data_IF_026417378599
#
_entry.id   IF_026417378599
#
_cell.length_a   1.000
_cell.length_b   1.000
_cell.length_c   1.000
_cell.angle_alpha   90.00
_cell.angle_beta   90.00
_cell.angle_gamma   90.00
#
_symmetry.space_group_name_H-M   'P 1'
#
loop_
_entity.id
_entity.type
_entity.pdbx_description
1 polymer ?
#
# COMPACT_ATOMS: atom_id res chain seq x y z
N UNK A 1 -18.93 -7.64 -15.02
CA UNK A 1 -18.26 -7.82 -16.39
C UNK A 1 -18.62 -9.40 -16.48
N UNK A 2 -18.78 -9.75 -17.86
CA UNK A 2 -19.66 -11.05 -18.11
C UNK A 2 -18.92 -12.34 -17.17
N UNK A 3 -17.44 -12.50 -17.50
CA UNK A 3 -16.86 -13.47 -16.51
C UNK A 3 -16.81 -13.24 -15.26
N UNK A 4 -17.34 -12.25 -14.55
CA UNK A 4 -17.74 -11.78 -13.06
C UNK A 4 -18.95 -12.72 -13.11
N UNK A 5 -19.99 -12.62 -13.71
CA UNK A 5 -21.16 -13.11 -13.56
C UNK A 5 -21.31 -14.70 -13.76
N UNK A 6 -20.47 -15.36 -15.10
CA UNK A 6 -20.59 -16.48 -15.39
C UNK A 6 -19.31 -16.90 -13.67
N UNK A 7 -18.48 -16.57 -13.25
CA UNK A 7 -17.40 -16.93 -12.05
C UNK A 7 -18.83 -17.13 -11.08
N UNK A 8 -19.47 -16.08 -11.02
CA UNK A 8 -20.75 -16.33 -9.51
C UNK A 8 -21.70 -17.71 -9.83
N UNK A 9 -22.34 -17.54 -11.06
CA UNK A 9 -23.36 -18.69 -11.44
C UNK A 9 -22.57 -20.19 -11.17
N UNK A 10 -21.14 -20.03 -11.79
CA UNK A 10 -20.73 -21.39 -11.49
C UNK A 10 -20.54 -21.39 -10.00
N UNK A 11 -20.21 -20.63 -9.01
CA UNK A 11 -20.24 -21.07 -7.78
C UNK A 11 -21.25 -21.40 -6.82
N UNK A 12 -22.26 -20.82 -7.50
CA UNK A 12 -23.65 -21.13 -7.35
C UNK A 12 -24.12 -22.47 -7.93
N UNK A 13 -23.69 -23.09 -8.97
CA UNK A 13 -23.81 -24.46 -9.29
C UNK A 13 -23.17 -25.23 -8.88
N UNK A 14 -21.99 -24.75 -8.54
CA UNK A 14 -21.06 -25.60 -7.16
C UNK A 14 -21.66 -26.17 -6.41
N UNK A 15 -22.32 -25.05 -5.36
CA UNK A 15 -22.86 -25.05 -4.49
C UNK A 15 -24.04 -26.01 -4.26
N UNK A 16 -24.83 -25.90 -5.44
CA UNK A 16 -26.27 -27.07 -5.25
C UNK A 16 -25.84 -28.27 -5.88
N UNK A 17 -24.90 -28.52 -6.58
CA UNK A 17 -24.10 -29.81 -6.95
C UNK A 17 -23.95 -30.44 -5.50
N UNK A 18 -23.19 -29.78 -4.46
CA UNK A 18 -22.53 -30.50 -3.47
C UNK A 18 -24.14 -30.28 -2.64
N UNK A 19 -25.04 -29.87 -3.17
CA UNK A 19 -26.08 -30.46 -2.34
C UNK A 19 -27.05 -31.53 -2.59
N UNK A 20 -26.61 -31.82 -3.76
CA UNK A 20 -27.78 -33.18 -4.47
C UNK A 20 -28.79 -32.33 -5.00
N UNK A 21 -28.69 -30.79 -5.03
CA UNK A 21 -30.21 -30.50 -5.91
C UNK A 21 -30.26 -30.82 -7.66
N UNK A 22 -28.66 -30.60 -8.18
CA UNK A 22 -28.98 -30.65 -9.62
C UNK A 22 -27.34 -31.59 -9.63
N UNK A 23 -27.84 -32.31 -10.75
CA UNK A 23 -26.24 -33.35 -11.11
C UNK A 23 -25.31 -33.20 -12.33
N UNK A 24 -26.45 -32.53 -13.41
CA UNK A 24 -25.39 -31.90 -14.52
C UNK A 24 -24.57 -30.76 -14.28
N UNK A 25 -23.74 -30.61 -15.23
CA UNK A 25 -22.79 -29.58 -14.92
C UNK A 25 -22.65 -29.06 -16.35
N UNK A 26 -23.93 -27.75 -16.20
CA UNK A 26 -24.21 -27.24 -17.35
C UNK A 26 -23.27 -25.95 -17.36
N UNK A 27 -22.08 -25.80 -16.91
CA UNK A 27 -20.96 -25.31 -17.02
C UNK A 27 -19.60 -25.52 -17.63
N UNK A 28 -19.73 -27.13 -17.48
CA UNK A 28 -18.57 -27.48 -18.29
C UNK A 28 -17.97 -26.81 -19.96
N UNK A 29 -19.15 -26.60 -21.03
CA UNK A 29 -18.63 -26.21 -22.11
C UNK A 29 -18.82 -24.70 -22.06
N UNK A 30 -19.42 -23.89 -21.15
CA UNK A 30 -18.90 -22.52 -20.82
C UNK A 30 -17.56 -22.38 -20.57
N UNK A 31 -17.34 -21.22 -21.99
CA UNK A 31 -15.31 -21.03 -21.57
C UNK A 31 -15.81 -19.43 -21.11
N UNK A 32 -15.04 -19.21 -20.63
CA UNK A 32 -14.38 -17.55 -20.03
C UNK A 32 -14.50 -16.62 -21.33
N UNK A 33 -15.17 -15.62 -21.08
CA UNK A 33 -13.92 -14.86 -22.68
C UNK A 33 -12.88 -14.32 -22.29
N UNK A 34 -12.36 -14.48 -23.33
CA UNK A 34 -10.82 -14.44 -23.34
C UNK A 34 -10.73 -12.44 -23.46
N UNK A 35 -10.63 -11.89 -22.65
CA UNK A 35 -10.23 -10.62 -22.10
C UNK A 35 -8.61 -10.16 -22.49
N UNK A 36 -8.57 -9.48 -23.67
CA UNK A 36 -7.11 -8.80 -23.46
C UNK A 36 -6.36 -8.66 -22.23
N UNK A 37 -5.13 -9.08 -21.71
CA UNK A 37 -4.18 -9.02 -20.70
C UNK A 37 -3.91 -7.56 -20.73
N UNK A 38 -4.66 -6.54 -20.09
CA UNK A 38 -4.11 -5.19 -20.29
C UNK A 38 -2.64 -5.34 -19.56
N UNK A 39 -1.72 -5.25 -19.95
CA UNK A 39 0.12 -4.63 -18.89
C UNK A 39 -0.62 -4.28 -17.80
N UNK A 40 -0.06 -4.60 -16.46
CA UNK A 40 -0.37 -3.52 -15.08
C UNK A 40 0.05 -2.25 -15.05
N UNK A 41 -0.59 -1.48 -15.16
CA UNK A 41 -0.27 0.01 -15.43
C UNK A 41 0.28 0.35 -13.66
N UNK A 42 1.69 0.37 -14.17
CA UNK A 42 2.42 1.47 -13.46
C UNK A 42 2.98 3.10 -13.58
N UNK A 43 3.70 3.53 -12.12
CA UNK A 43 3.78 4.78 -12.79
C UNK A 43 5.58 4.79 -12.75
N UNK A 44 5.72 5.85 -14.00
CA UNK A 44 7.26 5.36 -14.21
C UNK A 44 8.26 6.07 -12.69
N UNK A 45 9.43 6.05 -12.26
CA UNK A 45 9.90 6.50 -11.67
C UNK A 45 10.22 8.03 -11.60
N UNK A 46 10.22 8.59 -13.07
CA UNK A 46 10.26 10.08 -13.30
C UNK A 46 9.16 10.64 -12.80
N UNK A 47 8.13 10.21 -13.19
CA UNK A 47 6.92 11.04 -12.51
C UNK A 47 6.71 10.48 -11.12
N UNK A 48 6.93 9.53 -10.69
CA UNK A 48 7.39 9.28 -9.23
C UNK A 48 7.83 10.19 -8.16
N UNK A 49 9.23 10.20 -8.53
CA UNK A 49 9.55 11.52 -8.50
C UNK A 49 8.63 12.99 -7.87
N UNK A 50 8.31 13.42 -9.07
CA UNK A 50 7.25 14.45 -8.50
C UNK A 50 6.29 14.32 -7.47
N UNK A 51 5.62 13.26 -7.84
CA UNK A 51 4.95 12.87 -6.71
C UNK A 51 5.19 13.23 -5.33
N UNK A 52 6.49 12.29 -4.95
CA UNK A 52 7.65 12.11 -3.88
C UNK A 52 7.45 13.84 -3.55
N UNK A 53 8.32 14.74 -4.38
CA UNK A 53 8.57 16.16 -4.29
C UNK A 53 7.02 16.85 -3.75
N UNK A 54 6.02 16.63 -4.33
CA UNK A 54 5.19 16.71 -3.76
C UNK A 54 4.55 16.67 -2.29
N UNK A 55 4.74 15.49 -2.04
CA UNK A 55 4.75 14.44 -0.83
C UNK A 55 5.56 15.52 0.11
N UNK A 56 6.45 15.47 0.27
CA UNK A 56 7.71 16.16 1.21
C UNK A 56 7.29 17.65 1.29
N UNK A 57 6.77 17.99 -0.05
CA UNK A 57 6.59 20.07 0.30
C UNK A 57 5.19 20.19 1.13
N UNK A 58 4.47 19.10 1.45
CA UNK A 58 2.91 19.10 2.11
C UNK A 58 3.17 18.26 3.46
N UNK A 59 4.78 17.75 4.01
CA UNK A 59 4.82 17.04 5.20
C UNK A 59 4.88 18.09 5.94
N UNK A 60 5.45 19.05 5.95
CA UNK A 60 6.17 20.06 6.94
C UNK A 60 4.58 21.18 7.05
N UNK A 61 3.63 20.95 6.57
CA UNK A 61 2.54 22.01 6.87
C UNK A 61 1.80 21.56 8.31
N UNK A 62 0.87 22.92 8.71
CA UNK A 62 0.27 22.81 9.72
C UNK A 62 -1.50 22.14 9.04
N UNK A 63 -1.40 22.52 8.29
CA UNK A 63 -2.69 21.89 7.54
C UNK A 63 -3.18 20.15 8.03
N UNK A 64 -3.83 20.02 8.76
CA UNK A 64 -4.13 18.49 8.96
C UNK A 64 -4.53 17.72 7.86
N UNK A 65 -5.12 18.49 6.82
CA UNK A 65 -6.03 17.30 6.01
C UNK A 65 -4.91 17.28 4.81
N UNK A 66 -3.93 18.37 4.74
CA UNK A 66 -2.77 18.41 3.53
C UNK A 66 -1.56 17.29 3.77
N UNK A 67 -1.59 17.17 5.24
CA UNK A 67 -0.29 16.47 6.12
C UNK A 67 -0.87 14.71 5.98
N UNK A 68 -2.19 14.57 6.18
CA UNK A 68 -3.14 13.56 6.34
C UNK A 68 -3.11 13.03 4.69
N UNK A 69 -3.41 13.75 3.91
CA UNK A 69 -3.65 13.30 2.46
C UNK A 69 -2.14 12.62 1.63
N UNK A 70 -0.82 13.50 2.38
CA UNK A 70 0.34 13.41 1.82
C UNK A 70 0.92 11.93 2.66
N UNK A 71 0.57 11.87 3.84
CA UNK A 71 0.96 10.72 4.63
C UNK A 71 -0.59 9.43 3.78
N UNK A 72 -1.03 9.54 3.61
CA UNK A 72 -1.89 8.83 2.83
C UNK A 72 -1.18 7.91 1.42
N UNK A 73 -1.05 9.00 0.76
CA UNK A 73 -0.37 8.71 -0.60
C UNK A 73 1.17 8.12 -0.18
N UNK A 74 2.27 8.74 0.81
CA UNK A 74 3.06 7.83 1.29
C UNK A 74 3.31 6.32 1.64
N UNK A 75 2.27 5.91 2.78
CA UNK A 75 1.91 4.98 2.83
C UNK A 75 1.60 3.72 1.94
N UNK A 76 0.77 3.78 0.75
CA UNK A 76 0.42 3.29 -0.43
C UNK A 76 1.92 2.77 -1.43
N UNK A 77 2.79 3.98 -1.35
CA UNK A 77 3.99 3.79 -1.97
C UNK A 77 5.56 3.18 -1.37
N UNK A 78 5.02 3.76 0.12
CA UNK A 78 6.51 3.54 1.06
C UNK A 78 6.33 2.15 1.62
N UNK A 79 4.73 1.33 1.93
CA UNK A 79 4.23 0.35 2.62
C UNK A 79 4.14 -0.82 1.44
N UNK A 80 3.75 -0.28 0.23
CA UNK A 80 2.44 -1.26 -0.78
C UNK A 80 1.64 -1.81 0.06
N UNK A 81 0.74 -1.22 0.97
CA UNK A 81 -0.13 -1.23 1.54
C UNK A 81 -1.25 -1.65 0.67
N UNK A 82 -2.30 -2.72 0.81
CA UNK A 82 -3.66 -2.65 0.23
C UNK A 82 -4.57 -1.42 0.72
N UNK A 83 -5.62 -0.76 0.02
CA UNK A 83 -6.36 0.00 0.37
C UNK A 83 -7.36 -0.97 1.60
N UNK A 84 -8.10 -1.52 2.04
CA UNK A 84 -8.14 -2.27 2.62
C UNK A 84 -7.51 -1.94 3.84
N UNK A 85 -6.18 -2.52 3.73
CA UNK A 85 -5.75 -2.69 4.98
C UNK A 85 -4.99 -1.32 5.70
N UNK A 86 -5.18 -0.43 4.92
CA UNK A 86 -4.57 1.25 5.28
C UNK A 86 -5.83 1.57 6.33
N UNK A 87 -7.07 1.23 5.67
CA UNK A 87 -8.41 1.83 5.98
C UNK A 87 -8.57 1.07 7.45
N UNK A 88 -8.07 -0.33 7.57
CA UNK A 88 -8.26 -0.91 9.20
C UNK A 88 -7.18 -0.82 10.08
N UNK A 89 -5.76 -0.38 9.24
CA UNK A 89 -4.75 0.43 10.32
C UNK A 89 -4.79 1.53 11.13
N UNK A 90 -4.40 0.80 12.62
CA UNK A 90 -4.44 1.35 13.78
C UNK A 90 -3.46 2.41 14.40
N UNK A 91 -3.34 3.24 15.15
CA UNK A 91 -1.96 4.09 15.54
C UNK A 91 -1.08 3.12 16.81
N UNK A 92 -1.82 2.05 17.39
CA UNK A 92 -1.22 1.16 17.79
C UNK A 92 -0.30 -0.09 17.20
N UNK A 93 -0.85 -0.12 15.89
CA UNK A 93 -0.12 -1.38 14.49
C UNK A 93 1.09 -0.87 14.56
N UNK A 94 2.07 0.31 14.82
CA UNK A 94 3.28 0.78 15.01
C UNK A 94 4.06 0.55 16.31
N UNK A 95 5.68 0.46 15.83
CA UNK A 95 6.22 0.18 17.12
C UNK A 95 6.44 1.87 17.57
N UNK A 96 6.93 1.59 19.13
CA UNK A 96 7.48 3.01 19.54
C UNK A 96 8.22 4.02 19.25
N UNK A 97 8.98 3.04 18.12
CA UNK A 97 10.36 4.28 17.65
C UNK A 97 9.40 4.12 15.94
N UNK A 98 8.61 4.41 15.84
CA UNK A 98 7.98 4.52 14.25
C UNK A 98 8.80 3.86 13.29
N UNK A 99 9.48 3.09 13.57
CA UNK A 99 10.56 2.21 12.29
C UNK A 99 9.77 1.08 11.51
N UNK A 100 8.53 0.53 11.97
CA UNK A 100 8.10 -0.37 12.16
C UNK A 100 6.54 -0.36 11.92
N UNK A 101 5.75 -1.10 10.88
CA UNK A 101 4.50 -1.22 10.65
C UNK A 101 4.06 -2.80 11.09
N UNK A 102 3.09 -3.21 11.74
CA UNK A 102 2.20 -4.36 11.55
C UNK A 102 0.78 -3.96 11.11
N UNK A 103 0.63 -5.07 9.62
CA UNK A 103 0.08 -5.09 8.70
C UNK A 103 -1.10 -6.46 8.98
N UNK A 104 -1.93 -6.64 8.92
CA UNK A 104 -2.81 -7.58 9.16
C UNK A 104 -4.07 -7.58 7.79
N UNK A 105 -3.61 -8.96 7.23
CA UNK A 105 -4.29 -9.18 5.84
C UNK A 105 -4.96 -10.44 5.93
N UNK A 106 -5.50 -10.54 4.51
CA UNK A 106 -6.74 -11.41 4.15
C UNK A 106 -6.48 -12.52 5.13
N UNK A 107 -7.11 -13.08 6.25
CA UNK A 107 -7.26 -14.37 6.52
C UNK A 107 -6.08 -14.31 7.92
N UNK A 108 -6.35 -13.15 8.71
CA UNK A 108 -5.23 -12.76 9.84
C UNK A 108 -4.47 -13.01 9.80
N UNK A 109 -3.58 -13.05 8.55
CA UNK A 109 -2.06 -13.05 8.03
C UNK A 109 -1.57 -11.91 8.49
N UNK A 110 -0.47 -11.77 9.24
CA UNK A 110 0.12 -10.28 9.89
C UNK A 110 1.63 -10.47 9.24
N UNK A 111 2.04 -9.79 8.25
CA UNK A 111 3.46 -9.05 8.05
C UNK A 111 3.94 -7.95 8.88
N UNK A 112 5.12 -7.44 9.11
CA UNK A 112 5.85 -6.12 9.35
C UNK A 112 6.30 -5.60 8.56
N UNK A 113 6.39 -4.17 8.35
CA UNK A 113 6.97 -3.64 6.86
C UNK A 113 7.89 -2.35 7.48
N UNK A 114 9.15 -2.53 7.38
CA UNK A 114 9.76 -0.94 7.67
C UNK A 114 9.71 -0.14 7.24
N UNK A 115 9.66 0.96 7.97
CA UNK A 115 9.13 2.49 8.03
C UNK A 115 10.91 3.29 7.26
N UNK A 116 10.64 3.53 6.05
CA UNK A 116 11.83 4.66 5.75
C UNK A 116 11.60 5.80 6.55
N UNK A 117 13.22 6.77 6.98
CA UNK A 117 12.72 7.98 7.48
C UNK A 117 11.84 9.30 7.12
N UNK A 118 12.06 9.06 5.27
CA UNK A 118 10.99 10.27 5.07
C UNK A 118 9.42 10.21 5.01
N UNK A 119 8.94 8.89 5.53
CA UNK A 119 7.89 8.38 5.79
C UNK A 119 7.17 8.39 6.84
N UNK A 120 8.52 7.74 7.88
CA UNK A 120 8.44 7.66 9.68
C UNK A 120 8.27 9.55 9.83
N UNK A 121 8.89 10.32 9.37
CA UNK A 121 8.73 11.90 9.31
C UNK A 121 7.18 12.51 9.62
N UNK A 122 6.55 12.28 7.94
CA UNK A 122 5.45 12.53 8.29
C UNK A 122 4.44 11.87 8.86
N UNK A 123 4.90 11.06 9.35
CA UNK A 123 3.61 9.75 10.33
C UNK A 123 4.06 10.93 11.76
N UNK A 124 5.09 11.13 11.98
CA UNK A 124 5.00 11.40 13.24
C UNK A 124 4.36 12.83 13.44
N UNK A 125 4.47 13.81 12.52
CA UNK A 125 4.15 15.06 12.35
C UNK A 125 2.78 14.88 12.50
N UNK A 126 2.20 13.95 11.57
CA UNK A 126 0.79 14.10 11.44
C UNK A 126 -0.10 13.44 12.93
N UNK A 127 0.64 12.91 13.55
CA UNK A 127 0.28 12.23 15.00
C UNK A 127 0.32 13.18 16.19
N UNK A 128 1.15 14.55 15.49
CA UNK A 128 1.11 15.40 16.24
C UNK A 128 0.72 16.44 16.12
N UNK A 129 0.00 16.92 14.67
CA UNK A 129 -1.01 17.49 14.40
C UNK A 129 -2.54 17.34 15.11
N UNK A 130 -2.97 15.59 15.02
CA UNK A 130 -3.95 15.16 15.29
C UNK A 130 -3.64 15.83 17.08
N UNK A 131 -3.09 16.07 18.00
CA UNK A 131 -2.90 16.06 19.38
C UNK A 131 -3.24 17.05 19.46
N UNK A 132 -2.14 18.28 18.83
CA UNK A 132 -2.49 19.64 19.16
C UNK A 132 -3.40 20.28 18.76
N UNK A 133 -4.17 19.55 17.72
CA UNK A 133 -5.60 20.22 17.02
C UNK A 133 -6.79 19.38 17.90
N UNK A 134 -6.44 18.46 18.81
CA UNK A 134 -7.89 17.87 19.33
C UNK A 134 -8.69 17.21 17.99
N UNK A 135 -8.24 16.99 16.54
CA UNK A 135 -9.13 15.76 15.81
C UNK A 135 -9.33 14.46 16.45
N UNK A 136 -8.66 13.46 17.18
CA UNK A 136 -8.97 12.69 17.60
C UNK A 136 -9.70 12.68 18.69
N UNK A 137 -11.61 11.71 18.61
CA UNK A 137 -11.87 10.98 19.59
C UNK A 137 -11.32 9.89 20.66
N UNK A 138 -11.45 10.03 21.67
CA UNK A 138 -10.61 9.40 22.50
C UNK A 138 -10.76 7.68 22.47
N UNK A 139 -11.78 7.20 21.76
CA UNK A 139 -12.45 6.18 21.14
C UNK A 139 -11.47 5.73 20.01
N UNK A 140 -11.52 6.26 19.08
CA UNK A 140 -11.03 5.80 18.01
C UNK A 140 -9.70 6.05 17.87
N UNK A 141 -8.92 4.97 17.30
CA UNK A 141 -8.07 4.30 17.06
C UNK A 141 -7.38 4.34 15.96
N UNK A 142 -8.58 4.70 14.83
CA UNK A 142 -7.74 4.27 13.54
C UNK A 142 -6.51 5.40 13.05
N UNK A 143 -5.47 4.65 12.04
CA UNK A 143 -4.27 5.94 11.56
C UNK A 143 -4.80 7.32 11.06
N UNK A 144 -5.57 6.97 10.20
CA UNK A 144 -6.32 7.81 8.88
C UNK A 144 -7.52 8.22 9.44
N UNK A 145 -7.32 10.01 9.89
CA UNK A 145 -8.66 10.15 9.87
C UNK A 145 -9.18 10.88 9.80
N UNK A 146 -10.69 11.35 9.68
CA UNK A 146 -11.15 12.79 8.78
C UNK A 146 -10.83 14.16 9.99
N UNK A 147 -11.29 15.07 9.50
CA UNK A 147 -11.61 16.41 9.93
C UNK A 147 -12.37 16.19 11.71
N UNK A 148 -13.05 15.10 11.63
CA UNK A 148 -14.40 15.12 12.68
C UNK A 148 -13.63 13.74 13.34
N UNK A 149 -12.95 13.66 13.51
CA UNK A 149 -11.78 12.58 13.94
C UNK A 149 -12.47 11.31 13.91
N UNK A 150 -13.08 10.52 12.74
CA UNK A 150 -13.23 9.63 12.24
C UNK A 150 -12.54 8.83 11.59
N UNK A 151 -12.59 7.27 11.45
CA UNK A 151 -11.48 6.92 10.56
C UNK A 151 -12.59 7.01 9.05
N UNK A 152 -11.28 7.29 8.01
CA UNK A 152 -11.07 7.51 6.50
C UNK A 152 -11.92 6.23 6.47
N UNK A 153 -13.27 7.29 4.88
CA UNK A 153 -13.72 6.21 4.03
C UNK A 153 -12.62 5.51 2.96
N UNK A 154 -13.27 4.53 2.16
CA UNK A 154 -12.60 4.34 1.21
C UNK A 154 -12.40 4.96 -0.11
N UNK A 155 -13.83 5.85 -0.42
CA UNK A 155 -13.89 6.89 -1.53
C UNK A 155 -13.24 7.93 -1.36
N UNK A 156 -13.07 8.20 0.01
CA UNK A 156 -12.16 9.42 0.78
C UNK A 156 -10.62 9.06 -0.12
N UNK A 157 -10.24 7.96 0.34
CA UNK A 157 -8.78 7.63 0.05
C UNK A 157 -8.70 7.37 -1.44
N UNK A 158 -9.33 6.95 -2.41
CA UNK A 158 -9.22 6.86 -3.44
C UNK A 158 -9.65 8.11 -4.10
N UNK A 159 -9.90 9.75 -3.77
CA UNK A 159 -9.90 10.33 -4.31
C UNK A 159 -8.65 11.43 -4.42
N UNK A 160 -8.22 11.06 -2.53
CA UNK A 160 -6.40 11.39 -2.11
C UNK A 160 -5.94 11.22 -3.43
N UNK A 161 -5.61 9.59 -3.58
CA UNK A 161 -5.07 9.21 -4.16
C UNK A 161 -4.82 9.50 -5.93
N UNK A 162 -6.08 9.72 -6.09
CA UNK A 162 -6.51 10.09 -7.77
C UNK A 162 -6.00 11.58 -7.68
N UNK A 163 -6.26 12.60 -6.95
CA UNK A 163 -6.13 13.74 -7.16
C UNK A 163 -4.46 13.89 -6.63
N UNK A 164 -3.62 13.26 -6.19
CA UNK A 164 -2.25 13.63 -5.98
C UNK A 164 -1.20 13.13 -7.18
N UNK A 165 -2.13 11.67 -7.98
CA UNK A 165 -1.21 11.18 -9.14
C UNK A 165 -1.99 11.94 -10.55
N UNK A 166 -3.41 12.91 -10.38
CA UNK A 166 -3.81 13.43 -11.55
C UNK A 166 -3.09 15.04 -11.75
N UNK A 167 -2.35 15.43 -10.10
CA UNK A 167 -1.74 16.89 -10.37
C UNK A 167 -0.24 16.78 -10.42
N UNK A 168 0.38 15.50 -10.72
CA UNK A 168 1.73 15.47 -10.96
C UNK A 168 1.27 14.58 -12.97
N UNK A 169 0.65 14.89 -13.36
CA UNK A 169 0.31 15.10 -14.63
C UNK A 169 0.55 12.93 -15.11
N UNK A 170 0.39 12.05 -13.98
CA UNK A 170 -0.07 10.32 -14.12
C UNK A 170 -0.66 10.07 -15.35
N UNK A 171 -0.09 9.70 -16.40
CA UNK A 171 -1.48 9.26 -17.17
C UNK A 171 -1.88 8.12 -16.53
N UNK A 172 -2.91 7.49 -17.46
CA UNK A 172 -3.87 6.11 -17.49
C UNK A 172 -4.50 6.15 -15.79
N UNK A 173 -4.78 4.73 -15.31
CA UNK A 173 -5.57 4.69 -14.14
C UNK A 173 -4.12 4.88 -13.25
N UNK A 174 -5.35 5.83 -12.13
CA UNK A 174 -4.65 6.56 -10.62
C UNK A 174 -5.96 5.79 -10.27
N UNK A 175 -5.00 5.33 -9.01
CA UNK A 175 -5.39 3.90 -7.86
C UNK A 175 -4.63 3.27 -6.91
N UNK A 176 -5.08 3.66 -5.31
CA UNK A 176 -4.30 2.60 -4.79
C UNK A 176 -3.63 1.09 -5.26
N UNK A 177 -3.80 0.67 -5.98
CA UNK A 177 -3.36 -0.54 -6.41
C UNK A 177 -2.59 -0.25 -7.47
N UNK A 178 -2.75 0.74 -8.15
CA UNK A 178 -1.19 1.26 -8.65
C UNK A 178 -0.07 1.75 -8.34
N UNK A 179 -0.65 2.50 -7.18
CA UNK A 179 0.57 2.93 -6.31
C UNK A 179 1.40 1.40 -5.78
N UNK A 180 0.62 0.74 -5.14
CA UNK A 180 1.09 -0.64 -4.68
C UNK A 180 1.90 -1.26 -6.10
N UNK A 181 1.33 -1.51 -7.21
CA UNK A 181 1.75 -2.12 -8.35
C UNK A 181 3.04 -1.80 -8.34
N UNK A 182 3.07 -0.07 -8.57
CA UNK A 182 4.60 0.52 -9.02
C UNK A 182 5.55 0.72 -7.16
N UNK A 183 5.17 0.63 -6.50
CA UNK A 183 6.11 0.39 -5.47
C UNK A 183 6.48 -0.89 -5.49
N UNK A 184 6.36 -2.17 -6.00
CA UNK A 184 6.92 -3.74 -6.35
C UNK A 184 7.49 -3.85 -7.76
N UNK A 185 7.25 -3.07 -8.25
CA UNK A 185 7.98 -2.58 -9.83
C UNK A 185 9.38 -2.07 -9.59
N UNK A 186 9.46 -1.06 -8.80
CA UNK A 186 10.66 0.12 -8.87
C UNK A 186 11.66 -0.66 -7.60
N UNK A 187 10.98 -1.69 -7.03
CA UNK A 187 11.68 -2.52 -5.90
C UNK A 187 12.54 -3.55 -6.69
N UNK A 188 11.93 -4.12 -7.61
CA UNK A 188 12.06 -5.22 -8.50
C UNK A 188 13.30 -4.63 -9.71
N UNK A 189 12.93 -3.32 -9.86
CA UNK A 189 14.29 -2.27 -10.70
C UNK A 189 15.00 -2.26 -10.11
N UNK A 190 15.24 -2.30 -8.80
CA UNK A 190 16.47 -2.07 -8.00
C UNK A 190 16.95 -3.05 -7.67
N UNK A 191 17.16 -4.11 -7.88
CA UNK A 191 17.47 -5.66 -7.52
C UNK A 191 16.82 -5.90 -6.73
N UNK A 192 15.85 -5.48 -5.71
CA UNK A 192 15.27 -6.32 -4.95
C UNK A 192 14.71 -8.10 -5.19
N UNK A 193 14.87 -8.99 -4.95
CA UNK A 193 14.30 -10.42 -4.73
C UNK A 193 12.85 -10.45 -5.28
N UNK A 194 12.70 -10.78 -5.82
CA UNK A 194 10.81 -11.20 -6.45
C UNK A 194 9.87 -11.84 -4.93
N UNK A 195 10.85 -12.85 -4.53
CA UNK A 195 10.28 -13.31 -2.86
C UNK A 195 10.41 -12.28 -1.59
N UNK A 196 10.84 -11.70 -1.88
CA UNK A 196 11.42 -10.43 -0.79
C UNK A 196 10.37 -9.66 -0.61
N UNK A 197 9.71 -9.26 -2.18
CA UNK A 197 8.91 -8.15 -2.77
C UNK A 197 7.41 -8.77 -2.10
N UNK A 198 7.25 -10.21 -2.56
CA UNK A 198 5.99 -11.28 -2.16
C UNK A 198 5.80 -11.47 -0.46
N UNK A 199 6.99 -11.30 0.21
CA UNK A 199 6.41 -11.22 1.32
C UNK A 199 6.09 -9.73 2.26
N UNK A 200 6.98 -8.52 1.68
CA UNK A 200 6.36 -7.32 1.69
C UNK A 200 5.51 -6.90 1.17
N UNK A 201 4.81 -7.74 0.34
CA UNK A 201 3.11 -7.38 -0.22
C UNK A 201 2.15 -8.02 0.81
N UNK A 202 2.57 -9.54 1.28
CA UNK A 202 1.88 -10.43 1.85
C UNK A 202 0.94 -10.97 1.09
N UNK A 203 1.55 -11.87 -0.43
CA UNK A 203 1.14 -12.55 -1.15
C UNK A 203 0.97 -13.79 -0.51
N UNK A 204 -0.38 -14.62 -0.45
CA UNK A 204 -0.50 -15.66 0.30
C UNK A 204 -0.10 -17.33 -0.70
N UNK A 205 0.86 -17.04 -1.21
CA UNK A 205 1.14 -18.70 -1.91
C UNK A 205 2.32 -19.42 -1.27
N UNK A 206 2.99 -18.68 -0.61
CA UNK A 206 3.74 -19.52 0.45
C UNK A 206 3.44 -19.93 2.19
N UNK A 207 2.94 -20.79 2.41
CA UNK A 207 2.85 -20.66 3.95
C UNK A 207 3.89 -21.14 4.57
N UNK A 208 3.55 -19.69 5.67
CA UNK A 208 4.17 -19.81 6.91
C UNK A 208 3.79 -18.57 7.32
N UNK A 209 3.02 -18.45 9.20
CA UNK A 209 3.35 -17.19 9.70
C UNK A 209 5.18 -17.34 9.55
N UNK A 210 5.89 -16.85 9.26
CA UNK A 210 6.77 -16.72 9.25
C UNK A 210 7.28 -15.51 10.65
N UNK A 211 7.97 -16.24 11.62
CA UNK A 211 7.66 -15.15 12.95
C UNK A 211 8.80 -14.58 12.26
N UNK A 212 9.01 -13.11 11.86
CA UNK A 212 10.91 -12.69 11.31
C UNK A 212 11.60 -12.44 12.50
N UNK A 213 12.40 -13.37 12.03
CA UNK A 213 13.95 -12.87 13.05
C UNK A 213 14.29 -11.44 13.61
N UNK A 214 15.22 -11.13 14.59
CA UNK A 214 15.58 -9.83 13.99
C UNK A 214 16.60 -9.79 13.07
N UNK A 215 17.02 -10.14 12.47
CA UNK A 215 17.92 -10.54 11.44
C UNK A 215 17.28 -10.33 10.07
N UNK A 216 15.97 -10.91 9.92
CA UNK A 216 15.52 -11.05 8.51
C UNK A 216 14.57 -9.61 8.52
N UNK A 217 14.70 -9.11 9.24
CA UNK A 217 13.66 -7.27 9.80
C UNK A 217 14.92 -6.45 8.96
N UNK A 218 16.32 -6.64 9.97
CA UNK A 218 17.28 -5.82 9.18
C UNK A 218 17.56 -5.75 7.97
N UNK A 219 17.61 -7.08 7.66
CA UNK A 219 17.54 -7.62 5.83
C UNK A 219 17.09 -6.99 5.28
N UNK A 220 15.15 -7.21 5.65
CA UNK A 220 14.25 -6.18 4.71
C UNK A 220 14.78 -5.19 4.61
N UNK A 221 14.91 -4.34 6.05
CA UNK A 221 15.35 -2.98 5.65
C UNK A 221 16.48 -2.32 4.68
N UNK A 222 17.28 -3.37 5.15
CA UNK A 222 18.87 -3.04 4.44
C UNK A 222 18.51 -2.91 2.87
N UNK A 223 17.61 -3.93 2.66
CA UNK A 223 17.10 -4.46 0.55
C UNK A 223 16.42 -3.32 0.44
N UNK A 224 15.14 -3.19 1.29
CA UNK A 224 14.43 -2.09 1.15
C UNK A 224 14.95 -0.35 1.15
N UNK A 225 15.89 -0.07 1.78
CA UNK A 225 16.45 0.91 1.85
C UNK A 225 17.40 1.29 0.51
N UNK A 226 17.84 0.24 0.20
CA UNK A 226 18.59 0.18 -1.13
C UNK A 226 17.80 0.10 -2.41
N UNK A 227 16.84 -0.25 -2.41
CA UNK A 227 15.83 -0.33 -3.62
C UNK A 227 15.20 0.81 -3.80
N UNK A 228 14.43 0.86 -2.64
CA UNK A 228 13.90 2.60 -2.46
C UNK A 228 14.35 3.99 -3.21
N UNK A 229 13.77 4.95 -4.03
CA UNK A 229 13.98 5.32 -5.10
C UNK A 229 14.23 6.52 -4.03
N UNK A 230 13.78 6.65 -2.81
CA UNK A 230 14.09 7.44 -2.24
C UNK A 230 15.18 8.20 -1.42
N UNK A 231 15.78 6.74 -1.05
CA UNK A 231 16.79 6.88 -0.10
C UNK A 231 18.24 7.23 -1.07
N UNK A 232 17.96 6.55 -2.44
CA UNK A 232 19.63 7.12 -3.44
C UNK A 232 20.36 7.97 -3.58
N UNK A 233 18.85 9.02 -3.35
CA UNK A 233 19.47 10.69 -3.46
C UNK A 233 20.04 11.15 -1.89
N UNK A 234 20.40 10.56 -1.16
CA UNK A 234 21.31 11.21 -0.06
C UNK A 234 22.64 10.39 -0.56
N UNK A 235 22.52 9.36 -1.17
CA UNK A 235 24.34 8.78 -1.27
C UNK A 235 25.29 9.53 -2.07
N UNK A 236 24.37 10.18 -3.24
CA UNK A 236 24.86 10.73 -4.70
C UNK A 236 25.04 11.94 -4.26
N UNK A 237 25.22 12.51 -2.90
CA UNK A 237 24.74 14.33 -2.80
C UNK A 237 25.82 14.38 -1.65
N UNK A 238 26.31 13.40 -1.02
CA UNK A 238 27.11 13.28 0.25
C UNK A 238 29.04 12.60 -0.24
N UNK A 239 28.80 12.28 -1.47
CA UNK A 239 30.65 12.00 -2.36
C UNK A 239 31.29 13.26 -2.72
N UNK A 240 32.19 13.65 -2.07
CA UNK A 240 33.08 15.01 -2.37
C UNK A 240 33.42 14.06 -3.08
N UNK A 241 33.23 15.69 -4.68
CA UNK A 241 34.36 15.84 -5.95
C UNK A 241 35.91 16.12 -4.80
N UNK A 242 36.58 14.58 -4.85
CA UNK A 242 38.30 14.65 -4.30
C UNK A 242 38.74 14.88 -5.71
N UNK A 243 38.92 15.98 -6.50
CA UNK A 243 40.08 16.70 -7.52
C UNK A 243 41.22 16.34 -6.60
#
# INVERSE_FOLDING_TARGET
SMNREVSSLRALWHYLRRQGIVTQDIFRSVRSLRTPRRLPVFVPESRMAYVIADINGRAGSEDFVTVRDALTVAMFYGCGIRLAELIALNRNDFSDDYRQVRIRGKGDKERIVPLVDPLRRILVHYLQLIERQNICNSQEKALILTLKGARISRSVVRRIVEQALNKEGVQGKKSPHVLRHTFATHLLNHGADMREIQELLGHSSLQATQVYTHNSITRLQEIYVKAHPRERRKEEIETPCDA
#
